data_IF_793157178346
#
_entry.id   IF_793157178346
#
_cell.length_a   1.000
_cell.length_b   1.000
_cell.length_c   1.000
_cell.angle_alpha   90.00
_cell.angle_beta   90.00
_cell.angle_gamma   90.00
#
_symmetry.space_group_name_H-M   'P 1'
#
loop_
_entity.id
_entity.type
_entity.pdbx_description
1 polymer ?
#
# COMPACT_ATOMS: atom_id res chain seq x y z
N UNK A 1 -0.40 8.13 32.82
CA UNK A 1 -0.06 6.41 32.81
C UNK A 1 -0.24 5.77 34.19
N UNK A 2 0.76 5.96 34.78
CA UNK A 2 1.40 4.92 35.98
C UNK A 2 0.10 4.75 36.76
N UNK A 3 -1.11 6.31 37.06
CA UNK A 3 -2.41 5.04 37.60
C UNK A 3 -2.93 4.22 37.23
N UNK A 4 -3.18 4.16 36.19
CA UNK A 4 -3.46 2.33 35.75
C UNK A 4 -2.83 1.08 35.97
N UNK A 5 -1.81 1.38 36.14
CA UNK A 5 -0.99 0.51 36.51
C UNK A 5 -0.89 -0.40 37.64
N UNK A 6 -1.74 -1.62 37.70
CA UNK A 6 -1.59 -2.69 38.50
C UNK A 6 -2.71 -2.24 40.00
N UNK A 7 -3.69 -2.59 40.69
CA UNK A 7 -4.52 -2.95 41.76
C UNK A 7 -4.30 -1.46 42.23
N UNK A 8 -4.42 -0.46 42.47
CA UNK A 8 -4.55 0.65 43.59
C UNK A 8 -5.42 -0.12 44.70
N UNK A 9 -5.71 0.64 45.72
CA UNK A 9 -6.65 0.09 47.04
C UNK A 9 -8.00 0.30 47.03
N UNK A 10 -8.53 0.72 45.26
CA UNK A 10 -9.35 0.18 45.10
C UNK A 10 -9.60 -0.47 43.64
N UNK A 11 -10.52 -2.16 43.77
CA UNK A 11 -10.25 -2.74 43.18
C UNK A 11 -10.13 -3.00 41.20
N UNK A 12 -10.39 -2.14 40.67
CA UNK A 12 -10.37 -1.74 39.14
C UNK A 12 -9.19 -2.50 38.53
N UNK A 13 -9.52 -3.01 37.73
CA UNK A 13 -8.97 -3.58 36.57
C UNK A 13 -8.28 -2.53 35.68
N UNK A 14 -7.18 -2.78 35.19
CA UNK A 14 -6.62 -1.75 34.26
C UNK A 14 -7.36 -1.06 33.33
N UNK A 15 -8.71 -2.07 32.56
CA UNK A 15 -9.51 -2.19 31.32
C UNK A 15 -10.49 -1.03 32.41
N UNK A 16 -10.78 -1.25 33.61
CA UNK A 16 -12.23 -0.26 34.00
C UNK A 16 -11.65 0.87 34.46
N UNK A 17 -9.88 1.10 34.59
CA UNK A 17 -9.60 2.48 34.95
C UNK A 17 -9.10 2.87 33.99
N UNK A 18 -9.24 2.77 32.61
CA UNK A 18 -9.23 3.35 31.26
C UNK A 18 -10.22 3.95 30.80
N UNK A 19 -11.32 2.88 31.22
CA UNK A 19 -12.60 3.45 31.06
C UNK A 19 -13.31 4.51 31.69
N UNK A 20 -12.94 4.72 32.53
CA UNK A 20 -13.66 5.68 33.89
C UNK A 20 -12.65 7.26 33.17
N UNK A 21 -11.32 7.39 32.48
CA UNK A 21 -10.73 8.40 32.03
C UNK A 21 -11.76 8.88 31.07
N UNK A 22 -11.53 10.45 31.08
CA UNK A 22 -11.03 11.53 30.25
C UNK A 22 -10.90 11.27 28.87
N UNK A 23 -11.60 11.46 27.86
CA UNK A 23 -11.48 11.34 26.40
C UNK A 23 -9.77 12.38 26.01
N UNK A 24 -9.55 13.42 26.45
CA UNK A 24 -8.64 14.25 26.81
C UNK A 24 -7.50 13.78 26.91
N UNK A 25 -7.62 12.59 28.11
CA UNK A 25 -6.74 11.83 28.80
C UNK A 25 -5.94 10.61 27.84
N UNK A 26 -6.93 10.21 27.60
CA UNK A 26 -6.87 9.04 26.11
C UNK A 26 -6.32 9.52 24.78
N UNK A 27 -6.54 10.64 24.64
CA UNK A 27 -6.01 11.11 23.56
C UNK A 27 -4.72 11.06 23.34
N UNK A 28 -4.22 12.15 24.81
CA UNK A 28 -2.61 12.34 25.14
C UNK A 28 -1.92 10.87 24.92
N UNK A 29 -2.55 10.67 26.01
CA UNK A 29 -2.03 8.88 26.03
C UNK A 29 -2.49 8.27 24.35
N UNK A 30 -2.80 8.22 23.55
CA UNK A 30 -2.75 7.63 22.16
C UNK A 30 -1.63 8.63 21.57
N UNK A 31 -1.58 9.65 21.36
CA UNK A 31 -0.56 10.41 20.97
C UNK A 31 0.59 10.10 21.53
N UNK A 32 1.24 10.07 22.98
CA UNK A 32 2.33 9.57 23.19
C UNK A 32 2.89 7.85 22.72
N UNK A 33 1.62 6.97 23.00
CA UNK A 33 2.42 5.61 22.60
C UNK A 33 2.31 5.80 21.10
N UNK A 34 1.80 6.48 20.34
CA UNK A 34 2.13 6.70 18.56
C UNK A 34 3.13 6.89 18.44
N UNK A 35 3.70 8.39 18.61
CA UNK A 35 4.56 9.14 18.73
C UNK A 35 5.99 8.43 19.02
N UNK A 36 5.71 7.17 20.02
CA UNK A 36 7.44 7.18 20.72
C UNK A 36 7.56 5.35 19.69
N UNK A 37 6.63 5.01 18.92
CA UNK A 37 6.83 4.49 18.06
C UNK A 37 7.89 4.62 16.76
N UNK A 38 8.21 3.46 16.08
CA UNK A 38 8.84 3.77 15.19
C UNK A 38 8.51 4.60 14.33
N UNK A 39 8.62 5.57 12.95
CA UNK A 39 7.96 6.02 12.05
C UNK A 39 7.15 5.49 10.88
N UNK A 40 6.19 5.62 10.67
CA UNK A 40 5.44 5.22 9.60
C UNK A 40 5.04 3.02 10.15
N UNK A 41 5.32 2.87 11.27
CA UNK A 41 5.05 2.16 11.88
C UNK A 41 3.22 2.11 12.92
N UNK A 42 1.84 1.35 12.97
CA UNK A 42 0.74 1.59 13.64
C UNK A 42 0.99 0.99 14.47
N UNK A 43 0.86 1.33 15.74
CA UNK A 43 -0.02 1.22 17.49
C UNK A 43 -0.77 0.32 17.64
N UNK A 44 -1.49 1.05 16.73
CA UNK A 44 -3.21 -0.05 17.20
C UNK A 44 -3.44 -0.47 15.60
N UNK A 45 -3.47 -1.57 16.16
CA UNK A 45 -4.00 -1.94 14.43
C UNK A 45 -5.54 -3.19 14.48
N UNK A 46 -5.68 -4.03 13.55
CA UNK A 46 -5.86 -5.28 13.31
C UNK A 46 -5.06 -6.37 13.96
N UNK A 47 -5.46 -7.11 14.52
CA UNK A 47 -5.01 -8.12 15.14
C UNK A 47 -5.68 -9.59 15.15
N UNK A 48 -5.03 -10.81 15.09
CA UNK A 48 -5.64 -12.15 15.22
C UNK A 48 -5.96 -12.53 16.36
N UNK A 49 -7.56 -12.05 16.69
CA UNK A 49 -8.61 -11.98 17.84
C UNK A 49 -8.85 -13.71 18.26
N UNK A 50 -9.01 -14.40 17.40
CA UNK A 50 -9.82 -15.68 17.46
C UNK A 50 -11.13 -15.62 17.16
N UNK A 51 -11.85 -14.16 16.84
CA UNK A 51 -13.20 -14.50 16.84
C UNK A 51 -13.36 -13.42 15.20
N UNK A 52 -13.26 -11.92 14.78
CA UNK A 52 -13.57 -11.43 13.76
C UNK A 52 -11.97 -11.48 12.93
N UNK A 53 -10.80 -11.93 13.55
CA UNK A 53 -9.47 -12.39 12.67
C UNK A 53 -8.70 -13.74 13.10
N UNK A 54 -9.57 -14.67 12.43
CA UNK A 54 -9.22 -16.16 12.89
C UNK A 54 -7.87 -16.38 12.92
N UNK A 55 -7.20 -15.86 11.43
CA UNK A 55 -5.78 -16.12 11.24
C UNK A 55 -5.37 -15.00 10.02
N UNK A 56 -3.63 -15.07 10.09
CA UNK A 56 -3.60 -13.93 9.26
C UNK A 56 -3.80 -14.17 8.03
N UNK A 57 -4.73 -12.83 7.71
CA UNK A 57 -4.95 -12.84 6.12
C UNK A 57 -4.37 -13.35 4.91
N UNK A 58 -2.87 -13.20 4.86
CA UNK A 58 -2.32 -13.95 3.77
C UNK A 58 -2.43 -15.66 3.47
N UNK A 59 -2.08 -16.16 5.09
CA UNK A 59 -3.22 -17.38 4.88
C UNK A 59 -4.70 -17.99 4.29
N UNK A 60 -5.54 -16.80 4.18
CA UNK A 60 -6.76 -16.76 4.05
C UNK A 60 -7.38 -17.05 2.91
N UNK A 61 -6.14 -15.33 1.98
CA UNK A 61 -6.20 -15.06 0.98
C UNK A 61 -5.65 -16.42 -0.31
N UNK A 62 -4.48 -16.30 0.30
CA UNK A 62 -3.59 -17.69 0.04
C UNK A 62 -4.70 -19.05 -0.32
N UNK A 63 -5.64 -19.29 0.38
CA UNK A 63 -6.51 -20.37 -0.03
C UNK A 63 -7.94 -19.82 -1.00
N UNK A 64 -7.38 -18.47 -1.23
CA UNK A 64 -9.12 -17.94 -2.30
C UNK A 64 -10.20 -17.80 -1.36
N UNK A 65 -9.85 -17.98 -0.42
CA UNK A 65 -11.41 -17.88 0.75
C UNK A 65 -11.34 -16.01 0.64
N UNK A 66 -12.47 -15.84 -0.19
CA UNK A 66 -12.35 -14.54 -0.54
C UNK A 66 -14.25 -14.08 0.09
N UNK A 67 -15.06 -12.99 0.56
CA UNK A 67 -15.93 -12.47 0.38
C UNK A 67 -16.42 -11.26 -0.52
N UNK A 68 -16.25 -11.70 -1.93
CA UNK A 68 -16.76 -10.74 -2.77
C UNK A 68 -16.66 -11.06 -4.00
N UNK A 69 -17.78 -10.54 -4.79
CA UNK A 69 -17.81 -11.05 -6.21
C UNK A 69 -17.03 -10.52 -7.24
N UNK A 70 -16.46 -9.39 -7.59
CA UNK A 70 -14.67 -9.21 -7.99
C UNK A 70 -13.95 -8.51 -6.96
N UNK A 71 -12.77 -8.05 -7.53
CA UNK A 71 -11.56 -7.17 -6.66
C UNK A 71 -11.23 -6.09 -8.04
N UNK A 72 -11.44 -4.80 -7.85
CA UNK A 72 -10.62 -3.82 -8.06
C UNK A 72 -9.33 -3.33 -7.61
N UNK A 73 -8.01 -3.38 -7.97
CA UNK A 73 -7.05 -3.16 -6.69
C UNK A 73 -6.21 -2.15 -7.66
N UNK A 74 -6.34 -0.87 -6.70
CA UNK A 74 -5.29 0.54 -7.50
C UNK A 74 -4.73 0.40 -6.50
N UNK A 75 -3.28 0.82 -6.66
CA UNK A 75 -2.24 1.72 -5.85
C UNK A 75 -1.78 2.56 -6.69
N UNK A 76 -1.12 3.34 -5.90
CA UNK A 76 -0.54 4.91 -6.19
C UNK A 76 0.95 4.40 -7.05
N UNK A 77 2.20 5.39 -7.28
CA UNK A 77 3.31 4.83 -7.84
C UNK A 77 4.16 4.95 -6.81
N UNK A 78 4.15 6.07 -5.69
CA UNK A 78 4.93 5.60 -4.69
C UNK A 78 4.59 5.66 -3.20
N UNK A 79 3.58 4.90 -2.81
CA UNK A 79 3.14 4.83 -1.85
C UNK A 79 3.59 4.75 -0.56
N UNK A 80 4.45 4.71 -0.23
CA UNK A 80 5.51 4.45 0.62
C UNK A 80 6.76 5.51 1.08
N UNK A 81 6.31 6.30 0.56
CA UNK A 81 7.03 7.93 0.42
C UNK A 81 6.74 8.80 1.56
N UNK A 82 5.43 9.06 1.98
CA UNK A 82 5.41 9.49 3.41
C UNK A 82 5.20 8.64 4.76
N UNK A 83 5.70 7.84 4.18
CA UNK A 83 5.70 6.50 5.14
C UNK A 83 7.26 6.22 5.98
N UNK A 84 8.17 7.04 5.73
CA UNK A 84 9.77 6.85 5.65
C UNK A 84 9.81 8.40 6.17
N UNK A 85 10.84 8.48 7.34
CA UNK A 85 11.04 9.60 7.88
C UNK A 85 12.15 10.34 7.07
N UNK A 86 11.64 11.58 6.47
CA UNK A 86 13.24 12.00 5.70
C UNK A 86 14.55 11.98 6.27
N UNK A 87 15.83 12.39 5.32
CA UNK A 87 17.03 12.39 5.85
C UNK A 87 18.00 11.01 6.65
N UNK A 88 17.15 9.75 6.24
CA UNK A 88 17.84 8.94 6.81
C UNK A 88 19.41 8.89 6.42
N UNK A 89 20.54 8.52 7.72
CA UNK A 89 21.62 8.95 7.49
C UNK A 89 21.77 7.37 7.79
N UNK A 90 22.70 7.31 6.88
CA UNK A 90 23.89 5.55 6.40
C UNK A 90 24.80 5.36 7.37
N UNK A 91 24.84 6.67 8.31
CA UNK A 91 26.06 6.38 9.75
C UNK A 91 25.89 5.88 11.09
N UNK A 92 23.98 6.25 11.10
CA UNK A 92 23.56 5.33 12.55
C UNK A 92 22.81 4.26 12.17
N UNK A 93 22.32 3.70 10.71
CA UNK A 93 21.46 2.98 10.47
C UNK A 93 21.39 2.23 9.44
N UNK A 94 21.77 0.92 9.18
CA UNK A 94 21.38 0.20 7.64
C UNK A 94 19.99 -0.57 7.31
N UNK A 95 19.93 -0.86 6.12
CA UNK A 95 18.48 -1.25 5.86
C UNK A 95 17.92 -2.76 6.55
N UNK A 96 19.24 -3.19 7.07
CA UNK A 96 18.85 -4.52 7.88
C UNK A 96 18.22 -3.92 9.47
N UNK A 97 18.74 -3.32 9.96
CA UNK A 97 18.62 -2.56 11.04
C UNK A 97 16.75 -1.88 10.61
N UNK A 98 16.58 -0.98 9.99
CA UNK A 98 15.55 -0.36 9.24
C UNK A 98 14.58 -1.87 9.34
N UNK A 99 14.50 -2.83 8.67
CA UNK A 99 13.70 -3.58 8.01
C UNK A 99 12.93 -4.24 9.33
N UNK A 100 14.11 -4.10 10.47
CA UNK A 100 13.75 -4.62 11.90
C UNK A 100 13.16 -4.06 12.95
N UNK A 101 13.31 -2.33 12.56
CA UNK A 101 11.93 -1.83 13.19
C UNK A 101 10.72 -1.37 12.64
N UNK A 102 10.71 -1.69 11.26
CA UNK A 102 9.76 -1.43 10.78
C UNK A 102 8.74 -3.23 11.07
N UNK A 103 9.60 -4.29 10.92
CA UNK A 103 9.10 -5.38 11.01
C UNK A 103 9.68 -6.11 12.54
N UNK A 104 9.39 -5.90 13.47
CA UNK A 104 10.20 -6.08 14.74
C UNK A 104 10.66 -8.14 15.30
N UNK A 105 9.62 -8.45 14.77
CA UNK A 105 9.52 -10.36 14.59
C UNK A 105 10.32 -10.97 13.65
N UNK A 106 10.73 -10.24 12.40
CA UNK A 106 12.00 -10.72 11.53
C UNK A 106 13.48 -10.80 11.99
N UNK A 107 13.77 -12.27 11.85
CA UNK A 107 14.79 -12.71 12.28
C UNK A 107 15.86 -11.90 12.01
N UNK A 108 17.13 -11.98 12.15
CA UNK A 108 18.50 -11.53 11.51
C UNK A 108 18.66 -11.47 10.16
N UNK A 109 18.34 -12.76 9.87
CA UNK A 109 18.92 -13.70 8.39
C UNK A 109 17.78 -13.20 7.56
N UNK A 110 16.27 -13.09 7.61
CA UNK A 110 15.17 -12.29 7.11
C UNK A 110 15.60 -10.64 7.25
N UNK A 111 16.04 -10.25 7.77
CA UNK A 111 16.30 -8.64 7.83
C UNK A 111 17.85 -8.20 6.73
N UNK A 112 19.13 -8.93 7.06
CA UNK A 112 19.91 -8.93 6.10
C UNK A 112 19.61 -9.30 4.46
N UNK A 113 18.53 -10.66 4.47
CA UNK A 113 17.67 -11.03 3.03
C UNK A 113 17.16 -9.63 2.78
N UNK A 114 16.20 -8.79 3.20
CA UNK A 114 15.32 -7.80 2.91
C UNK A 114 16.82 -6.55 2.27
N UNK A 115 17.46 -6.12 3.40
CA UNK A 115 19.38 -5.69 2.79
C UNK A 115 19.68 -5.88 1.75
N UNK A 116 19.99 -7.31 1.54
CA UNK A 116 20.42 -7.71 0.19
C UNK A 116 19.48 -7.22 -0.77
N UNK A 117 18.20 -7.86 -1.04
CA UNK A 117 17.34 -7.35 -2.07
C UNK A 117 17.21 -5.85 -2.58
N UNK A 118 16.87 -4.79 -1.59
CA UNK A 118 16.95 -3.51 -1.32
C UNK A 118 18.51 -2.76 -2.38
N UNK A 119 19.40 -3.14 -1.47
CA UNK A 119 20.91 -2.56 -2.26
C UNK A 119 21.15 -3.14 -3.76
N UNK A 120 20.31 -3.92 -3.83
CA UNK A 120 20.92 -5.02 -4.97
C UNK A 120 20.27 -3.80 -6.71
N UNK A 121 19.03 -3.14 -6.12
CA UNK A 121 18.25 -1.85 -7.01
C UNK A 121 18.67 -0.62 -6.92
N UNK A 122 20.30 -0.53 -6.03
CA UNK A 122 20.82 0.94 -5.98
C UNK A 122 20.04 2.17 -5.63
N UNK A 123 20.39 3.15 -5.71
CA UNK A 123 19.73 4.30 -5.03
C UNK A 123 20.55 4.80 -3.67
N UNK A 124 20.25 5.50 -2.91
CA UNK A 124 20.33 6.10 -1.79
C UNK A 124 19.28 5.33 -0.58
N UNK A 125 19.67 5.50 0.65
CA UNK A 125 19.34 4.61 1.78
C UNK A 125 17.73 5.33 2.06
N UNK A 126 17.58 6.33 1.16
CA UNK A 126 16.21 6.91 1.66
C UNK A 126 15.48 6.01 0.36
N UNK A 127 15.72 5.95 -0.72
CA UNK A 127 15.10 5.43 -1.88
C UNK A 127 15.02 4.19 -1.48
N UNK A 128 15.73 3.02 -1.17
CA UNK A 128 16.03 1.65 -0.71
C UNK A 128 14.88 1.66 -0.01
N UNK A 129 14.80 2.90 1.54
CA UNK A 129 13.61 2.38 2.57
C UNK A 129 12.16 2.54 1.86
N UNK A 130 12.20 3.50 0.79
CA UNK A 130 10.66 4.17 0.74
C UNK A 130 10.51 2.81 -0.11
N UNK A 131 11.31 2.26 -0.81
CA UNK A 131 10.83 0.77 -1.70
C UNK A 131 9.98 -0.30 -0.75
N UNK A 132 11.23 -0.43 0.19
CA UNK A 132 10.71 -1.30 1.39
C UNK A 132 9.19 -0.98 1.80
N UNK A 133 8.64 0.20 1.98
CA UNK A 133 7.69 0.52 2.33
C UNK A 133 6.41 0.42 1.43
N UNK A 134 6.62 1.18 0.29
CA UNK A 134 6.05 1.66 -0.99
C UNK A 134 7.05 2.38 -2.16
N UNK A 135 6.90 1.79 -3.42
CA UNK A 135 7.48 2.51 -4.19
C UNK A 135 7.85 1.90 -6.02
N UNK A 136 7.31 2.75 -6.55
CA UNK A 136 8.02 2.58 -8.32
C UNK A 136 8.57 3.54 -8.61
N UNK A 137 9.75 3.29 -9.21
CA UNK A 137 11.05 4.07 -9.85
C UNK A 137 10.48 4.88 -10.81
N UNK A 138 10.96 5.98 -11.07
CA UNK A 138 10.87 6.58 -12.80
C UNK A 138 12.71 6.06 -13.31
N UNK A 139 13.09 5.13 -14.33
CA UNK A 139 14.00 4.91 -14.55
C UNK A 139 14.16 6.00 -15.84
N UNK A 140 14.78 7.47 -15.77
CA UNK A 140 15.15 8.71 -17.08
C UNK A 140 13.26 8.22 -17.94
N UNK A 141 12.64 9.56 -17.95
CA UNK A 141 11.47 9.71 -19.50
C UNK A 141 12.77 10.25 -20.24
N UNK A 142 13.30 9.07 -21.13
CA UNK A 142 13.27 9.12 -22.63
C UNK A 142 12.21 9.92 -23.08
N UNK A 143 12.39 10.40 -24.18
CA UNK A 143 11.46 11.04 -25.46
C UNK A 143 10.54 10.05 -25.75
N UNK A 144 9.93 8.77 -25.14
CA UNK A 144 9.08 7.87 -26.13
C UNK A 144 8.30 7.11 -25.13
N UNK A 145 8.33 7.74 -23.46
CA UNK A 145 6.97 7.01 -22.53
C UNK A 145 7.22 5.55 -22.04
N UNK A 146 8.52 4.81 -21.92
CA UNK A 146 8.95 3.78 -21.30
C UNK A 146 8.57 3.97 -20.24
N UNK A 147 8.58 2.45 -19.44
CA UNK A 147 7.51 1.94 -18.85
C UNK A 147 7.76 2.48 -17.36
N UNK A 148 7.08 2.56 -16.09
CA UNK A 148 7.03 2.45 -14.73
C UNK A 148 7.10 1.35 -14.25
N UNK A 149 8.46 1.50 -13.71
CA UNK A 149 8.76 0.14 -13.10
C UNK A 149 8.77 0.12 -11.38
N UNK A 150 7.83 -0.54 -11.03
CA UNK A 150 7.25 -1.24 -9.93
C UNK A 150 8.41 -1.86 -8.98
N UNK A 151 9.14 -0.67 -8.00
CA UNK A 151 9.67 -1.64 -7.15
C UNK A 151 9.53 -1.68 -5.68
N UNK A 152 8.96 -2.95 -5.77
CA UNK A 152 8.54 -3.84 -4.49
C UNK A 152 8.16 -3.31 -3.13
N UNK A 153 7.12 -3.83 -2.63
CA UNK A 153 6.72 -3.14 -1.16
C UNK A 153 6.34 -4.20 -0.36
N UNK A 154 6.15 -3.78 1.09
CA UNK A 154 5.73 -5.18 2.20
C UNK A 154 4.44 -4.09 2.30
N UNK A 155 4.19 -2.89 2.38
CA UNK A 155 2.39 -2.95 2.98
C UNK A 155 1.39 -2.28 2.19
N UNK A 156 1.73 -1.74 1.36
CA UNK A 156 0.90 -1.63 0.26
C UNK A 156 0.61 -2.21 -1.20
N UNK A 157 2.08 -2.36 -1.77
CA UNK A 157 2.01 -2.74 -3.64
C UNK A 157 2.13 -4.58 -3.43
N UNK A 158 2.93 -5.18 -2.80
CA UNK A 158 2.66 -6.59 -2.69
C UNK A 158 1.55 -7.53 -1.60
N UNK A 159 0.75 -6.70 -0.66
CA UNK A 159 -0.31 -7.13 -0.71
C UNK A 159 -1.73 -6.78 -1.71
N UNK A 160 -1.75 -6.09 -3.00
CA UNK A 160 -2.80 -6.05 -4.12
C UNK A 160 -2.48 -6.80 -4.67
N UNK A 161 -1.52 -7.67 -4.86
CA UNK A 161 -1.24 -8.46 -5.72
C UNK A 161 -1.33 -10.32 -4.91
N UNK A 162 -1.57 -10.24 -3.41
CA UNK A 162 -2.06 -11.24 -2.70
C UNK A 162 -3.75 -11.32 -2.79
N UNK A 163 -4.01 -9.77 -2.40
CA UNK A 163 -5.39 -9.73 -2.99
C UNK A 163 -5.92 -10.13 -4.08
N UNK A 164 -5.36 -9.79 -5.62
CA UNK A 164 -5.44 -10.28 -7.17
C UNK A 164 -5.48 -11.67 -7.22
N UNK A 165 -4.74 -12.42 -6.51
CA UNK A 165 -4.46 -13.76 -6.75
C UNK A 165 -5.62 -14.88 -6.00
N UNK A 166 -6.41 -14.24 -4.97
CA UNK A 166 -6.87 -14.86 -4.36
C UNK A 166 -8.46 -14.47 -4.84
N UNK A 167 -8.60 -13.37 -6.19
CA UNK A 167 -9.77 -13.26 -6.76
C UNK A 167 -9.39 -13.53 -8.55
N UNK A 168 -8.54 -14.44 -8.69
CA UNK A 168 -8.28 -15.17 -9.69
C UNK A 168 -9.17 -15.47 -10.79
N UNK A 169 -9.71 -14.29 -11.64
CA UNK A 169 -10.63 -14.92 -13.07
C UNK A 169 -11.37 -13.66 -12.98
N UNK A 170 -11.41 -13.07 -11.69
CA UNK A 170 -12.55 -11.99 -11.53
C UNK A 170 -11.58 -10.69 -10.59
N UNK A 171 -10.59 -10.08 -11.30
CA UNK A 171 -10.08 -9.30 -10.55
C UNK A 171 -9.28 -8.14 -11.71
N UNK A 172 -9.00 -6.77 -11.50
CA UNK A 172 -8.24 -6.16 -12.11
C UNK A 172 -7.45 -5.27 -11.10
N UNK A 173 -6.16 -4.92 -11.97
CA UNK A 173 -5.14 -4.29 -11.17
C UNK A 173 -4.81 -2.70 -12.03
N UNK A 174 -4.76 -2.10 -11.32
CA UNK A 174 -4.48 -0.51 -11.80
C UNK A 174 -3.45 0.20 -10.52
N UNK A 175 -2.92 1.17 -11.64
CA UNK A 175 -2.10 1.63 -10.94
C UNK A 175 -1.77 3.79 -11.50
N UNK A 176 -2.29 4.46 -10.35
CA UNK A 176 -2.78 6.16 -10.38
C UNK A 176 -0.65 6.21 -9.87
N UNK A 177 -0.27 7.11 -11.13
CA UNK A 177 0.47 7.92 -11.14
C UNK A 177 1.06 9.18 -11.51
N UNK A 178 -0.53 9.93 -11.22
CA UNK A 178 -0.15 11.30 -11.03
C UNK A 178 0.98 11.88 -10.82
N UNK A 179 2.15 12.44 -11.11
CA UNK A 179 2.96 12.92 -10.05
C UNK A 179 2.36 13.85 -9.04
N UNK A 180 3.05 13.74 -7.94
CA UNK A 180 3.96 12.57 -7.16
C UNK A 180 3.91 11.73 -7.23
N UNK A 181 2.11 11.00 -6.68
CA UNK A 181 1.62 9.48 -6.93
C UNK A 181 1.96 9.23 -5.43
N UNK A 182 2.01 9.75 -4.32
CA UNK A 182 2.26 9.04 -3.27
C UNK A 182 0.53 8.79 -2.52
N UNK A 183 0.90 8.07 -1.36
CA UNK A 183 -0.33 6.95 -1.05
C UNK A 183 -1.46 8.42 -0.64
N UNK A 184 -2.70 8.28 -1.60
CA UNK A 184 -3.87 9.34 -0.89
C UNK A 184 -4.08 10.30 -2.33
N UNK A 185 -3.25 10.43 -3.18
CA UNK A 185 -3.28 11.41 -4.18
C UNK A 185 -3.86 11.03 -5.13
N UNK A 186 -4.88 9.08 -5.22
CA UNK A 186 -6.09 9.70 -6.07
C UNK A 186 -6.92 9.53 -5.66
N UNK A 187 -7.15 9.99 -3.99
CA UNK A 187 -8.91 10.80 -3.34
C UNK A 187 -9.15 11.49 -3.81
N UNK A 188 -8.90 12.46 -4.80
CA UNK A 188 -9.55 13.59 -4.91
C UNK A 188 -10.09 13.46 -6.09
N UNK A 189 -9.48 12.01 -6.94
CA UNK A 189 -10.43 11.55 -8.42
C UNK A 189 -11.68 10.42 -8.03
N UNK A 190 -11.79 9.62 -6.79
CA UNK A 190 -12.67 9.39 -6.02
C UNK A 190 -13.89 10.23 -6.08
N UNK A 191 -13.64 11.22 -4.79
CA UNK A 191 -14.61 12.63 -4.52
C UNK A 191 -13.83 13.46 -4.54
N UNK A 192 -14.55 13.90 -5.97
CA UNK A 192 -14.31 15.43 -6.41
C UNK A 192 -14.43 16.63 -5.68
N UNK A 193 -15.03 16.94 -4.43
CA UNK A 193 -16.59 17.60 -4.45
C UNK A 193 -15.08 19.05 -4.11
N UNK A 194 -13.55 18.49 -3.56
CA UNK A 194 -12.67 18.80 -3.70
C UNK A 194 -11.97 19.53 -4.94
N UNK A 195 -11.73 19.05 -5.65
CA UNK A 195 -11.60 18.90 -7.12
C UNK A 195 -10.20 18.48 -7.42
N UNK A 196 -9.16 18.02 -8.59
CA UNK A 196 -8.69 17.52 -8.58
C UNK A 196 -7.35 17.93 -8.94
N UNK A 197 -5.65 17.51 -8.47
CA UNK A 197 -4.89 18.19 -8.70
C UNK A 197 -4.59 18.16 -10.27
N UNK A 198 -4.69 17.54 -11.40
CA UNK A 198 -4.78 17.26 -12.44
C UNK A 198 -6.16 17.09 -13.21
N UNK A 199 -6.57 18.14 -13.54
CA UNK A 199 -7.98 18.81 -13.69
C UNK A 199 -7.99 18.28 -15.33
N UNK A 200 -7.82 17.36 -15.77
CA UNK A 200 -8.22 16.85 -17.01
C UNK A 200 -9.55 16.13 -17.14
N UNK A 201 -10.34 16.43 -18.23
CA UNK A 201 -11.98 15.93 -18.41
C UNK A 201 -11.75 14.43 -19.04
N UNK A 202 -10.37 14.01 -19.85
CA UNK A 202 -10.14 12.87 -20.10
C UNK A 202 -9.66 11.81 -19.16
N UNK A 203 -8.73 12.22 -18.22
CA UNK A 203 -8.18 11.52 -17.25
C UNK A 203 -9.24 11.10 -15.75
N UNK A 204 -9.68 11.81 -15.62
CA UNK A 204 -11.29 12.06 -15.08
C UNK A 204 -12.24 11.25 -15.03
N UNK A 205 -12.68 11.48 -16.43
CA UNK A 205 -13.89 10.40 -17.01
C UNK A 205 -13.33 9.00 -17.31
N UNK A 206 -12.22 8.53 -17.61
CA UNK A 206 -10.98 7.39 -17.42
C UNK A 206 -10.86 6.60 -15.95
N UNK A 207 -10.10 7.53 -14.83
CA UNK A 207 -9.93 6.74 -13.78
C UNK A 207 -11.06 6.85 -12.98
N UNK A 208 -11.71 8.01 -12.64
CA UNK A 208 -12.63 8.10 -11.80
C UNK A 208 -14.16 7.43 -12.66
N UNK A 209 -14.21 7.74 -13.67
CA UNK A 209 -15.37 6.57 -14.75
C UNK A 209 -14.94 5.36 -14.17
N UNK A 210 -14.22 4.86 -14.53
CA UNK A 210 -13.91 3.21 -14.42
C UNK A 210 -13.85 2.89 -13.04
N UNK A 211 -13.57 3.78 -11.96
CA UNK A 211 -14.48 3.28 -10.45
C UNK A 211 -15.70 3.38 -10.46
N UNK A 212 -16.76 3.85 -11.27
CA UNK A 212 -17.69 4.02 -10.75
C UNK A 212 -18.80 2.89 -12.12
N UNK A 213 -17.74 2.54 -12.70
CA UNK A 213 -18.42 1.56 -13.80
C UNK A 213 -18.44 0.36 -13.75
N UNK A 214 -16.93 -0.29 -12.29
CA UNK A 214 -17.00 -1.32 -11.45
C UNK A 214 -18.41 -1.29 -10.58
N UNK A 215 -18.50 -0.10 -9.76
CA UNK A 215 -19.67 0.21 -8.94
C UNK A 215 -20.79 -0.40 -9.23
N UNK A 216 -21.28 -0.12 -10.34
CA UNK A 216 -22.25 -0.07 -11.38
C UNK A 216 -22.66 -1.50 -11.85
N UNK A 217 -21.76 -1.64 -12.75
CA UNK A 217 -21.73 -3.20 -13.17
C UNK A 217 -20.92 -4.42 -12.45
N UNK A 218 -19.63 -4.11 -11.37
CA UNK A 218 -18.92 -5.30 -11.09
C UNK A 218 -17.69 -5.33 -12.58
N UNK A 219 -18.06 -4.79 -13.25
CA UNK A 219 -16.71 -4.45 -14.46
C UNK A 219 -16.27 -3.04 -14.93
N UNK A 220 -14.91 -3.26 -14.93
CA UNK A 220 -14.66 -1.71 -15.56
C UNK A 220 -14.89 -1.22 -16.73
N UNK A 221 -14.86 -2.39 -18.02
CA UNK A 221 -15.06 -2.57 -19.28
C UNK A 221 -16.57 -1.69 -19.78
N UNK A 222 -17.48 -1.97 -18.55
CA UNK A 222 -18.83 -1.68 -18.84
C UNK A 222 -19.02 -0.12 -18.32
N UNK A 223 -18.58 0.79 -19.59
CA UNK A 223 -18.70 2.27 -19.68
C UNK A 223 -19.96 2.76 -19.41
N UNK A 224 -20.62 3.45 -18.37
CA UNK A 224 -21.85 4.15 -18.38
C UNK A 224 -21.83 5.42 -18.94
N UNK A 225 -20.99 6.16 -18.73
CA UNK A 225 -20.53 7.35 -19.24
C UNK A 225 -19.59 7.11 -20.89
N UNK A 226 -20.29 7.55 -21.79
CA UNK A 226 -19.60 7.22 -23.39
C UNK A 226 -18.83 8.19 -23.40
N UNK A 227 -18.33 9.15 -22.63
CA UNK A 227 -17.05 9.88 -22.36
C UNK A 227 -15.69 9.29 -21.85
N UNK A 228 -16.12 8.52 -21.11
CA UNK A 228 -14.88 7.44 -20.66
C UNK A 228 -14.50 6.52 -21.99
N UNK A 229 -13.27 6.71 -22.28
CA UNK A 229 -12.42 6.35 -23.07
C UNK A 229 -11.10 5.28 -22.99
N UNK A 230 -11.31 4.84 -21.24
CA UNK A 230 -10.18 3.72 -21.14
C UNK A 230 -10.54 2.78 -21.85
N UNK A 231 -8.63 2.41 -22.11
CA UNK A 231 -8.87 1.01 -23.23
C UNK A 231 -8.88 -0.09 -22.06
N UNK A 232 -9.35 -1.19 -22.95
CA UNK A 232 -10.11 -2.05 -22.07
C UNK A 232 -9.28 -2.89 -20.91
N UNK A 233 -9.67 -2.78 -20.32
CA UNK A 233 -9.10 -3.30 -19.12
C UNK A 233 -8.75 -4.62 -18.51
N UNK A 234 -7.88 -5.53 -18.90
CA UNK A 234 -7.77 -6.60 -18.95
C UNK A 234 -8.30 -7.32 -17.21
N UNK A 235 -8.30 -8.76 -17.15
CA UNK A 235 -8.37 -9.28 -16.35
C UNK A 235 -6.98 -9.34 -15.85
N UNK A 236 -6.30 -9.23 -14.63
CA UNK A 236 -5.36 -9.99 -13.79
C UNK A 236 -5.19 -11.00 -13.64
N UNK A 237 -4.38 -11.87 -14.79
CA UNK A 237 -4.33 -13.20 -14.60
C UNK A 237 -2.52 -13.54 -15.09
N UNK A 238 -2.26 -14.31 -15.62
CA UNK A 238 -1.19 -15.31 -16.19
C UNK A 238 -0.56 -14.02 -16.82
N UNK A 239 -1.01 -13.15 -17.83
CA UNK A 239 0.00 -12.01 -18.28
C UNK A 239 -0.02 -10.65 -17.74
N UNK A 240 -0.64 -10.74 -16.36
CA UNK A 240 0.29 -10.12 -15.12
C UNK A 240 0.47 -8.46 -15.88
N UNK A 241 -1.01 -8.13 -16.57
CA UNK A 241 -1.28 -6.46 -17.02
C UNK A 241 -2.30 -6.13 -15.94
N UNK A 242 -1.36 -4.45 -15.99
CA UNK A 242 -2.60 -3.62 -15.49
C UNK A 242 -2.53 -2.35 -16.01
N UNK A 243 -3.96 -1.48 -15.50
CA UNK A 243 -3.82 -0.43 -15.97
C UNK A 243 -3.05 0.76 -15.55
N UNK A 244 -2.44 1.56 -16.43
CA UNK A 244 -1.59 2.63 -16.21
C UNK A 244 -2.28 4.24 -16.10
N UNK A 245 -2.47 4.74 -15.15
CA UNK A 245 -3.29 6.38 -15.31
C UNK A 245 -1.92 7.66 -14.93
N UNK A 246 -1.23 7.87 -15.82
CA UNK A 246 -0.05 8.81 -15.42
C UNK A 246 -1.07 10.07 -16.43
N UNK A 247 0.06 11.24 -16.69
CA UNK A 247 0.63 11.45 -17.63
C UNK A 247 1.58 12.16 -18.17
N UNK A 248 1.69 12.76 -19.27
CA UNK A 248 3.12 12.78 -20.56
C UNK A 248 3.64 14.25 -19.88
N UNK A 249 4.48 14.24 -19.99
CA UNK A 249 5.24 15.43 -19.62
C UNK A 249 4.81 16.85 -20.01
N UNK A 250 4.25 16.57 -21.04
CA UNK A 250 3.56 17.96 -21.29
C UNK A 250 2.08 18.01 -21.11
N UNK A 251 1.77 17.40 -20.07
CA UNK A 251 0.59 17.47 -19.17
C UNK A 251 -0.47 16.40 -19.70
N UNK A 252 -0.49 15.57 -20.97
CA UNK A 252 -1.27 15.11 -21.76
C UNK A 252 -1.67 14.13 -20.75
N UNK A 253 -3.01 13.38 -20.39
CA UNK A 253 -3.25 12.24 -20.46
C UNK A 253 -2.51 11.06 -21.15
N UNK A 254 -2.00 10.26 -19.95
CA UNK A 254 -1.09 8.88 -20.65
C UNK A 254 -2.13 7.72 -19.95
N UNK A 255 -2.73 7.03 -20.84
CA UNK A 255 -3.57 5.84 -19.91
C UNK A 255 -3.62 4.66 -21.19
N UNK A 256 -3.31 3.50 -20.37
CA UNK A 256 -1.94 2.37 -21.11
C UNK A 256 -2.24 1.24 -20.63
N UNK A 257 -1.93 0.25 -21.17
CA UNK A 257 -2.18 -1.34 -20.47
C UNK A 257 -0.29 -0.99 -20.53
N UNK A 258 -0.05 -1.70 -18.89
CA UNK A 258 1.49 -2.25 -18.72
C UNK A 258 1.40 -3.47 -17.92
N UNK A 259 2.60 -4.10 -18.31
CA UNK A 259 2.82 -5.70 -17.46
C UNK A 259 3.87 -4.76 -16.54
N UNK A 260 3.22 -5.40 -15.23
CA UNK A 260 3.66 -5.63 -14.18
C UNK A 260 5.01 -6.24 -14.25
N UNK A 261 6.19 -5.55 -13.34
CA UNK A 261 7.37 -5.84 -13.36
C UNK A 261 7.40 -7.56 -12.70
N UNK A 262 7.89 -8.06 -13.94
CA UNK A 262 8.50 -9.49 -12.83
C UNK A 262 9.31 -9.63 -11.88
N UNK A 263 10.27 -8.62 -11.94
CA UNK A 263 11.80 -8.46 -10.52
C UNK A 263 10.20 -8.01 -9.11
N UNK A 264 9.03 -7.31 -8.99
CA UNK A 264 8.62 -6.67 -8.35
C UNK A 264 7.64 -7.78 -7.60
N UNK A 265 7.19 -9.07 -8.82
CA UNK A 265 6.55 -10.81 -8.30
C UNK A 265 7.43 -10.95 -7.56
N UNK A 266 8.60 -11.47 -7.85
CA UNK A 266 9.33 -11.84 -7.49
C UNK A 266 9.81 -11.56 -5.88
N UNK A 267 9.86 -10.33 -5.23
CA UNK A 267 10.17 -9.48 -3.98
C UNK A 267 9.11 -9.26 -3.42
N UNK A 268 7.69 -9.45 -3.89
CA UNK A 268 6.13 -9.94 -3.50
C UNK A 268 6.17 -11.37 -3.01
N UNK A 269 6.57 -12.21 -3.57
CA UNK A 269 7.46 -13.60 -3.33
C UNK A 269 8.19 -13.42 -2.04
N UNK A 270 9.11 -13.11 -2.27
CA UNK A 270 9.72 -13.06 -0.69
C UNK A 270 8.76 -12.62 0.37
N UNK A 271 8.77 -11.32 0.18
CA UNK A 271 7.72 -10.52 1.24
C UNK A 271 6.33 -11.73 1.46
N UNK A 272 5.36 -12.29 0.84
CA UNK A 272 4.91 -13.44 1.26
C UNK A 272 5.44 -14.56 1.82
N UNK A 273 6.59 -15.06 2.06
CA UNK A 273 7.49 -16.27 2.53
C UNK A 273 7.65 -15.64 4.02
N UNK A 274 7.71 -13.80 3.97
CA UNK A 274 7.87 -13.11 5.27
C UNK A 274 6.45 -13.03 6.34
N UNK A 275 5.53 -13.24 5.47
CA UNK A 275 4.24 -13.10 6.15
C UNK A 275 3.89 -12.77 7.54
N UNK A 276 4.75 -14.38 8.30
CA UNK A 276 4.22 -14.19 9.53
C UNK A 276 4.93 -13.61 10.77
N UNK A 277 6.02 -12.70 10.04
CA UNK A 277 6.95 -11.64 11.17
C UNK A 277 6.50 -10.59 10.56
N UNK A 278 6.12 -10.51 9.21
CA UNK A 278 5.33 -8.97 8.89
C UNK A 278 4.05 -8.95 9.30
N UNK A 279 3.42 -9.59 10.18
CA UNK A 279 2.12 -9.64 10.33
C UNK A 279 0.87 -9.35 9.09
N UNK A 280 1.02 -10.07 8.10
CA UNK A 280 0.63 -9.48 6.75
C UNK A 280 -0.15 -10.94 6.71
#
# INVERSE_FOLDING_TARGET
MSFCLAPTAVNLSSFDCLVALNSDVLGLANALIITSGFFGTVAFGPVVDGEFIIERPTLTLGRGRVNGDILLAVTNTFEGHTFVPPDLNLTTMSLSHYARELFPLMSAMQAERVKTIYEELGGSLQDQAIRIVGECEKFNLSLDGSELMCESTAIFICPSYHLLRAFEGRSWKGEFAIPPGYHGDDIPYYFTSGGQPFPSPEFISSFSGSFLDVILSLNPNVHFDPANKTPHWPLWSLDHEEMLFNKTESGKPLIRIVKTDDGLLERCKFWESVSGQTAQ
#
